data_IF_498175591715
#
_entry.id   IF_498175591715
#
_cell.length_a   1.000
_cell.length_b   1.000
_cell.length_c   1.000
_cell.angle_alpha   90.00
_cell.angle_beta   90.00
_cell.angle_gamma   90.00
#
_symmetry.space_group_name_H-M   'P 1'
#
loop_
_entity.id
_entity.type
_entity.pdbx_description
1 polymer ?
#
# COMPACT_ATOMS: atom_id res chain seq x y z
N UNK A 1 -33.37 -14.63 -14.25
CA UNK A 1 -32.27 -14.12 -13.57
C UNK A 1 -31.43 -14.44 -14.52
N UNK A 2 -30.84 -13.43 -15.17
CA UNK A 2 -30.21 -13.44 -16.14
C UNK A 2 -28.34 -13.66 -15.76
N UNK A 3 -27.42 -14.80 -16.31
CA UNK A 3 -26.59 -15.20 -15.84
C UNK A 3 -25.65 -14.09 -16.66
N UNK A 4 -24.29 -13.06 -15.99
CA UNK A 4 -23.56 -12.36 -16.63
C UNK A 4 -22.10 -13.09 -17.15
N UNK A 5 -21.30 -13.24 -17.63
CA UNK A 5 -20.14 -13.74 -17.59
C UNK A 5 -19.18 -12.61 -16.70
N UNK A 6 -17.94 -13.02 -16.30
CA UNK A 6 -17.22 -11.76 -15.87
C UNK A 6 -16.81 -11.26 -16.99
N UNK A 7 -16.00 -11.12 -17.99
CA UNK A 7 -16.11 -10.37 -19.45
C UNK A 7 -16.89 -9.70 -19.84
N UNK A 8 -18.23 -9.92 -19.35
CA UNK A 8 -19.34 -9.07 -19.83
C UNK A 8 -19.60 -8.03 -18.78
N UNK A 9 -19.36 -8.77 -17.48
CA UNK A 9 -19.60 -7.35 -16.59
C UNK A 9 -18.49 -6.51 -16.82
N UNK A 10 -17.19 -6.86 -17.22
CA UNK A 10 -16.19 -5.67 -17.02
C UNK A 10 -16.22 -4.82 -18.29
N UNK A 11 -16.56 -5.40 -19.95
CA UNK A 11 -17.18 -4.70 -21.01
C UNK A 11 -18.74 -3.68 -20.51
N UNK A 12 -19.23 -4.25 -19.67
CA UNK A 12 -20.79 -3.24 -19.47
C UNK A 12 -20.63 -2.04 -18.63
N UNK A 13 -19.37 -2.51 -17.23
CA UNK A 13 -18.87 -1.52 -16.22
C UNK A 13 -17.60 -0.32 -17.14
N UNK A 14 -17.55 -0.60 -18.22
CA UNK A 14 -16.14 -0.06 -18.83
C UNK A 14 -14.99 -0.34 -17.55
N UNK A 15 -15.00 -1.99 -17.27
CA UNK A 15 -13.33 -1.83 -16.10
C UNK A 15 -12.61 -2.55 -16.43
N UNK A 16 -11.33 -2.98 -16.07
CA UNK A 16 -10.05 -4.00 -16.40
C UNK A 16 -10.66 -5.41 -15.60
N UNK A 17 -10.70 -6.63 -15.92
CA UNK A 17 -11.42 -7.40 -14.76
C UNK A 17 -10.51 -7.56 -13.35
N UNK A 18 -9.28 -6.89 -13.52
CA UNK A 18 -8.65 -7.10 -11.78
C UNK A 18 -9.49 -5.57 -10.89
N UNK A 19 -9.86 -5.05 -11.60
CA UNK A 19 -10.99 -3.50 -10.97
C UNK A 19 -12.22 -4.34 -10.40
N UNK A 20 -12.68 -5.27 -11.42
CA UNK A 20 -13.60 -6.16 -11.46
C UNK A 20 -13.76 -6.64 -10.27
N UNK A 21 -12.75 -7.88 -10.04
CA UNK A 21 -12.38 -8.66 -9.00
C UNK A 21 -11.99 -7.97 -7.65
N UNK A 22 -11.34 -6.66 -7.76
CA UNK A 22 -11.14 -5.93 -5.94
C UNK A 22 -12.43 -5.48 -6.30
N UNK A 23 -13.81 -4.95 -6.69
CA UNK A 23 -15.06 -4.62 -6.20
C UNK A 23 -15.57 -5.50 -5.78
N UNK A 24 -15.72 -6.67 -6.30
CA UNK A 24 -16.35 -8.37 -6.02
C UNK A 24 -16.29 -8.40 -4.39
N UNK A 25 -14.51 -8.21 -4.30
CA UNK A 25 -14.19 -8.42 -2.96
C UNK A 25 -14.55 -7.82 -2.20
N UNK A 26 -14.43 -6.50 -2.60
CA UNK A 26 -15.00 -5.33 -1.56
C UNK A 26 -16.85 -5.69 -1.47
N UNK A 27 -16.98 -5.15 -1.90
CA UNK A 27 -18.89 -6.04 -2.20
C UNK A 27 -19.04 -7.02 -1.20
N UNK A 28 -17.89 -7.91 -1.10
CA UNK A 28 -18.59 -9.32 -0.78
C UNK A 28 -19.65 -10.01 -1.55
N UNK A 29 -19.55 -9.89 -2.82
CA UNK A 29 -20.37 -10.25 -3.85
C UNK A 29 -20.03 -11.73 -4.83
N UNK A 30 -21.22 -12.57 -4.28
CA UNK A 30 -20.42 -14.15 -5.00
C UNK A 30 -20.68 -14.20 -6.10
N UNK A 31 -19.56 -14.43 -6.83
CA UNK A 31 -19.13 -15.04 -8.21
C UNK A 31 -19.42 -17.03 -7.71
N UNK A 32 -20.82 -16.52 -8.68
CA UNK A 32 -21.36 -17.90 -9.36
C UNK A 32 -20.87 -18.62 -10.55
N UNK A 33 -20.76 -19.88 -11.04
CA UNK A 33 -20.62 -20.98 -11.63
C UNK A 33 -21.95 -20.79 -12.76
N UNK A 34 -21.67 -20.78 -13.83
CA UNK A 34 -22.78 -20.76 -14.90
C UNK A 34 -23.16 -22.08 -14.83
N UNK A 35 -24.41 -21.91 -14.84
CA UNK A 35 -25.58 -23.07 -14.80
C UNK A 35 -25.34 -24.17 -15.90
N UNK A 36 -24.94 -23.45 -16.70
CA UNK A 36 -25.19 -24.77 -18.07
C UNK A 36 -23.81 -25.24 -18.72
N UNK A 37 -22.52 -24.56 -18.05
CA UNK A 37 -21.31 -24.73 -18.22
C UNK A 37 -20.53 -24.39 -17.08
N UNK A 38 -20.16 -25.23 -16.35
CA UNK A 38 -18.89 -25.32 -15.03
C UNK A 38 -17.86 -24.55 -15.27
N UNK A 39 -17.17 -24.54 -16.51
CA UNK A 39 -16.31 -23.54 -16.53
C UNK A 39 -15.84 -22.52 -16.44
N UNK A 40 -16.99 -21.61 -16.66
CA UNK A 40 -17.48 -20.35 -16.90
C UNK A 40 -17.98 -20.02 -15.48
N UNK A 41 -17.46 -18.20 -15.16
CA UNK A 41 -17.77 -17.51 -13.79
C UNK A 41 -18.02 -16.61 -14.10
N UNK A 42 -18.98 -16.04 -13.21
CA UNK A 42 -20.30 -14.87 -14.08
C UNK A 42 -20.77 -14.16 -12.64
N UNK A 43 -21.61 -13.73 -12.66
CA UNK A 43 -22.49 -12.74 -11.45
C UNK A 43 -23.95 -12.52 -11.98
N UNK A 44 -24.63 -12.15 -11.08
CA UNK A 44 -26.20 -11.92 -11.58
C UNK A 44 -25.99 -10.80 -12.04
N UNK A 45 -26.94 -10.31 -13.35
CA UNK A 45 -27.44 -9.31 -13.30
C UNK A 45 -27.66 -8.19 -12.14
N UNK A 46 -28.30 -8.51 -11.52
CA UNK A 46 -28.89 -7.44 -10.13
C UNK A 46 -27.05 -6.94 -9.26
N UNK A 47 -26.30 -8.44 -9.28
CA UNK A 47 -25.31 -7.92 -8.44
C UNK A 47 -24.25 -7.04 -9.44
N UNK A 48 -24.47 -7.01 -10.75
CA UNK A 48 -23.92 -5.72 -11.62
C UNK A 48 -24.12 -4.58 -11.19
N UNK A 49 -25.53 -4.20 -11.39
CA UNK A 49 -26.57 -3.04 -11.04
C UNK A 49 -26.31 -3.14 -9.67
N UNK A 50 -25.97 -3.14 -8.76
CA UNK A 50 -25.17 -3.42 -7.30
C UNK A 50 -24.10 -2.43 -7.34
N UNK A 51 -23.00 -3.03 -7.86
CA UNK A 51 -21.94 -2.82 -8.14
C UNK A 51 -21.35 -1.54 -8.72
N UNK A 52 -22.66 -0.98 -9.70
CA UNK A 52 -23.02 -0.14 -10.79
C UNK A 52 -23.03 1.18 -9.82
N UNK A 53 -23.96 0.85 -8.50
CA UNK A 53 -24.72 2.04 -7.93
C UNK A 53 -23.14 2.45 -6.78
N UNK A 54 -22.49 1.29 -5.86
CA UNK A 54 -21.84 1.25 -4.86
C UNK A 54 -20.30 2.22 -5.97
N UNK A 55 -20.60 2.11 -7.64
CA UNK A 55 -19.45 2.92 -7.98
C UNK A 55 -19.50 3.84 -8.58
N UNK A 56 -20.60 4.23 -8.28
CA UNK A 56 -21.14 5.58 -9.09
C UNK A 56 -21.05 5.37 -10.69
N UNK A 57 -21.22 3.78 -11.57
CA UNK A 57 -20.55 3.65 -12.59
C UNK A 57 -21.82 3.52 -13.66
N UNK A 58 -22.34 3.79 -14.96
CA UNK A 58 -23.20 3.86 -15.59
C UNK A 58 -22.95 2.77 -16.28
N UNK A 59 -23.63 1.47 -16.54
CA UNK A 59 -24.07 0.42 -16.82
C UNK A 59 -24.08 0.75 -18.39
N UNK A 60 -23.43 0.39 -19.21
CA UNK A 60 -23.25 0.52 -21.05
C UNK A 60 -24.51 -0.47 -21.31
N UNK A 61 -25.47 0.31 -21.92
CA UNK A 61 -26.71 -0.64 -21.50
C UNK A 61 -26.51 -2.09 -21.77
N UNK A 62 -27.02 -2.92 -21.18
CA UNK A 62 -27.84 -4.15 -21.13
C UNK A 62 -28.49 -4.32 -22.62
N UNK A 63 -28.35 -5.59 -23.15
CA UNK A 63 -29.59 -5.31 -24.31
C UNK A 63 -30.79 -5.46 -23.32
N UNK A 64 -31.49 -4.50 -23.55
CA UNK A 64 -32.78 -4.24 -23.20
C UNK A 64 -33.68 -4.76 -23.87
N UNK A 65 -33.87 -6.02 -24.56
CA UNK A 65 -34.98 -6.71 -24.54
C UNK A 65 -36.45 -6.17 -24.09
N UNK A 66 -37.38 -5.45 -24.49
CA UNK A 66 -38.61 -5.02 -24.35
C UNK A 66 -38.35 -3.49 -23.65
N UNK A 67 -37.92 -2.47 -23.92
CA UNK A 67 -38.53 -1.38 -23.37
C UNK A 67 -38.77 -0.80 -24.53
N UNK A 68 -40.39 0.30 -24.39
CA UNK A 68 -40.60 0.62 -25.97
C UNK A 68 -39.70 2.32 -25.76
N UNK A 69 -38.83 2.68 -26.99
CA UNK A 69 -38.35 4.02 -27.54
C UNK A 69 -38.93 5.50 -26.40
N UNK A 70 -38.35 6.16 -26.02
CA UNK A 70 -38.57 7.48 -25.59
C UNK A 70 -38.46 8.38 -26.76
N UNK A 71 -39.56 8.83 -26.79
CA UNK A 71 -39.77 9.98 -27.92
C UNK A 71 -38.33 11.18 -28.02
N UNK A 72 -38.16 11.55 -28.70
CA UNK A 72 -37.29 12.20 -29.36
C UNK A 72 -37.37 13.81 -28.30
N UNK A 73 -37.44 13.94 -27.48
CA UNK A 73 -37.68 15.77 -26.55
C UNK A 73 -38.16 16.27 -25.13
N UNK A 74 -37.69 14.80 -24.29
CA UNK A 74 -37.32 15.29 -22.78
C UNK A 74 -36.01 15.16 -22.31
N UNK A 75 -35.65 16.34 -22.04
CA UNK A 75 -34.58 17.38 -21.53
C UNK A 75 -34.45 16.45 -19.93
N UNK A 76 -33.76 15.45 -19.84
CA UNK A 76 -34.03 14.78 -17.91
C UNK A 76 -33.26 16.39 -17.66
N UNK A 77 -33.95 16.13 -16.61
CA UNK A 77 -33.43 17.15 -15.18
C UNK A 77 -32.02 16.90 -14.50
N UNK A 78 -31.20 17.39 -15.00
CA UNK A 78 -29.91 17.03 -14.31
C UNK A 78 -30.14 17.01 -13.19
N UNK A 79 -29.83 15.84 -12.26
CA UNK A 79 -29.79 15.18 -11.18
C UNK A 79 -29.42 16.70 -9.95
N UNK A 80 -30.13 16.49 -9.18
CA UNK A 80 -30.11 17.57 -8.25
C UNK A 80 -28.69 17.38 -7.65
N UNK A 81 -28.12 16.54 -7.40
CA UNK A 81 -26.90 16.04 -7.15
C UNK A 81 -25.54 17.10 -7.43
N UNK A 82 -25.73 16.99 -8.72
CA UNK A 82 -24.43 17.68 -9.83
C UNK A 82 -25.06 19.43 -9.01
N UNK A 83 -25.91 19.89 -9.27
CA UNK A 83 -26.47 21.30 -8.67
C UNK A 83 -25.60 21.71 -7.46
N UNK A 84 -25.72 20.71 -6.36
CA UNK A 84 -25.24 20.84 -5.03
C UNK A 84 -23.48 20.61 -5.02
N UNK A 85 -23.16 20.64 -5.76
CA UNK A 85 -21.21 19.97 -5.69
C UNK A 85 -20.46 20.69 -5.97
N UNK A 86 -20.93 22.17 -6.40
CA UNK A 86 -20.10 23.30 -6.15
C UNK A 86 -20.02 23.87 -4.52
N UNK A 87 -21.18 23.72 -4.63
CA UNK A 87 -21.31 24.30 -2.61
C UNK A 87 -20.80 23.79 -1.78
N UNK A 88 -20.83 22.33 -1.90
CA UNK A 88 -20.07 21.60 -1.41
C UNK A 88 -18.75 21.74 -1.41
N UNK A 89 -18.14 21.79 -2.63
CA UNK A 89 -16.73 21.95 -3.34
C UNK A 89 -16.26 23.33 -2.17
N UNK A 90 -17.11 24.38 -2.32
CA UNK A 90 -17.18 26.00 -1.60
C UNK A 90 -17.03 25.38 0.65
N UNK A 91 -17.52 25.03 0.74
CA UNK A 91 -17.75 24.06 2.25
C UNK A 91 -16.67 23.78 1.77
N UNK A 92 -15.82 22.76 1.66
CA UNK A 92 -14.52 21.89 2.00
C UNK A 92 -13.31 23.21 1.65
N UNK A 93 -13.51 24.01 0.54
CA UNK A 93 -12.45 25.17 0.86
C UNK A 93 -12.11 26.01 1.71
N UNK A 94 -13.39 26.47 2.63
CA UNK A 94 -13.79 26.98 3.35
C UNK A 94 -13.39 26.28 4.83
N UNK A 95 -13.39 25.19 4.68
CA UNK A 95 -12.83 24.24 6.00
C UNK A 95 -11.28 24.10 5.83
N UNK A 96 -10.61 23.66 4.76
CA UNK A 96 -9.31 23.30 4.05
C UNK A 96 -8.43 24.97 5.04
N UNK A 97 -9.02 26.14 3.96
CA UNK A 97 -8.73 27.30 4.53
C UNK A 97 -8.28 27.67 6.01
N UNK A 98 -9.73 27.38 6.97
CA UNK A 98 -9.90 27.61 8.54
C UNK A 98 -8.68 26.60 9.27
N UNK A 99 -8.20 25.90 8.53
CA UNK A 99 -7.64 24.40 9.39
C UNK A 99 -6.14 24.71 8.88
N UNK A 100 -5.59 25.42 7.67
CA UNK A 100 -4.32 25.74 7.98
C UNK A 100 -3.95 27.26 8.61
N UNK A 101 -5.44 27.89 8.93
CA UNK A 101 -5.03 29.21 9.89
C UNK A 101 -5.16 28.57 11.05
N UNK A 102 -5.92 28.00 11.70
CA UNK A 102 -5.08 26.98 12.83
C UNK A 102 -3.34 26.65 12.86
N UNK A 103 -3.59 26.05 11.89
CA UNK A 103 -1.90 25.51 11.85
C UNK A 103 -0.92 26.67 12.02
N UNK A 104 -1.16 28.01 10.86
CA UNK A 104 -0.38 29.02 11.35
C UNK A 104 -0.33 29.25 12.40
N UNK A 105 -1.58 29.52 13.22
CA UNK A 105 -1.87 30.20 14.45
C UNK A 105 -1.19 29.63 15.54
N UNK A 106 -1.15 28.30 15.16
CA UNK A 106 -0.34 26.96 16.37
C UNK A 106 1.17 27.41 16.44
N UNK A 107 1.67 27.70 14.85
CA UNK A 107 2.64 27.66 14.13
C UNK A 107 3.73 28.90 15.26
N UNK A 108 2.80 29.94 15.22
CA UNK A 108 3.10 31.12 15.59
C UNK A 108 3.84 31.18 16.85
N UNK A 109 2.34 30.46 17.47
CA UNK A 109 2.70 30.25 19.22
C UNK A 109 3.84 30.07 19.83
N UNK A 110 3.88 28.15 18.79
CA UNK A 110 5.11 27.94 19.08
C UNK A 110 6.40 27.90 18.92
N UNK A 111 6.83 28.64 17.58
CA UNK A 111 7.84 29.99 17.23
C UNK A 111 8.01 30.92 18.79
N UNK A 112 7.00 31.64 19.13
CA UNK A 112 6.89 32.54 20.15
C UNK A 112 7.91 31.78 21.31
N UNK A 113 7.16 30.84 21.75
CA UNK A 113 7.52 29.74 23.41
C UNK A 113 9.18 29.65 22.85
N UNK A 114 9.42 29.35 21.47
CA UNK A 114 10.82 28.51 20.70
C UNK A 114 12.25 29.68 21.10
N UNK A 115 12.04 30.79 21.61
CA UNK A 115 12.57 31.78 21.58
C UNK A 115 13.66 31.11 22.46
N UNK A 116 14.99 31.08 21.85
CA UNK A 116 16.51 30.62 22.49
C UNK A 116 16.89 31.55 23.72
N UNK A 117 16.56 31.27 24.58
CA UNK A 117 17.48 31.62 25.78
C UNK A 117 19.05 31.45 25.61
N UNK A 118 19.66 32.83 24.74
CA UNK A 118 20.87 32.53 25.13
C UNK A 118 21.88 32.39 26.67
N UNK A 119 21.79 31.17 27.09
CA UNK A 119 22.95 31.11 28.05
C UNK A 119 24.04 31.05 27.95
N UNK A 120 25.33 31.58 27.64
CA UNK A 120 26.57 31.13 27.59
C UNK A 120 27.23 30.06 28.61
N UNK A 121 27.53 29.24 28.15
CA UNK A 121 27.86 27.66 28.73
C UNK A 121 29.37 28.17 29.65
N UNK A 122 29.84 27.61 30.61
CA UNK A 122 30.94 26.60 30.35
C UNK A 122 31.48 25.38 31.07
N UNK A 123 32.45 24.84 30.23
CA UNK A 123 32.95 23.58 29.96
C UNK A 123 33.76 22.90 31.33
N UNK A 124 32.91 21.68 31.81
CA UNK A 124 34.56 20.44 31.15
C UNK A 124 34.32 19.12 32.48
N UNK A 125 34.60 18.61 31.36
CA UNK A 125 35.29 16.70 32.24
C UNK A 125 34.41 16.31 33.03
N UNK A 126 34.37 15.01 32.70
CA UNK A 126 34.81 13.50 32.18
C UNK A 126 34.43 12.52 33.61
N UNK A 127 34.59 11.28 32.93
CA UNK A 127 34.18 10.01 33.46
C UNK A 127 35.12 9.21 34.85
N UNK A 128 34.52 8.26 35.42
CA UNK A 128 34.40 6.98 34.99
C UNK A 128 33.27 5.73 35.65
N UNK A 129 32.70 4.86 35.21
CA UNK A 129 31.82 3.85 35.41
C UNK A 129 33.20 2.32 35.75
N UNK A 130 32.89 1.17 36.73
CA UNK A 130 31.50 0.92 37.11
C UNK A 130 31.41 0.13 37.98
N UNK A 131 30.85 0.11 38.85
CA UNK A 131 30.16 -1.60 39.96
C UNK A 131 28.85 -2.15 39.70
N UNK A 132 28.72 -3.11 39.29
CA UNK A 132 27.99 -4.60 39.16
C UNK A 132 27.22 -4.95 40.96
N UNK A 133 25.64 -5.05 40.70
CA UNK A 133 25.23 -6.06 41.99
C UNK A 133 23.69 -5.67 41.31
N UNK A 134 23.24 -7.40 41.31
CA UNK A 134 21.90 -7.48 40.89
C UNK A 134 22.09 -9.28 41.84
N UNK A 135 20.95 -9.65 42.47
CA UNK A 135 19.60 -9.24 42.46
C UNK A 135 18.88 -9.68 43.69
N UNK A 136 17.89 -9.26 43.80
CA UNK A 136 16.72 -9.81 44.81
C UNK A 136 14.85 -9.70 44.91
N UNK A 137 14.44 -10.79 44.15
CA UNK A 137 13.29 -11.00 44.06
C UNK A 137 11.89 -10.05 44.06
N UNK A 138 11.36 -9.67 43.83
CA UNK A 138 9.61 -9.89 43.69
C UNK A 138 9.04 -10.43 42.86
N UNK A 139 8.19 -11.57 43.34
CA UNK A 139 6.97 -12.42 42.72
C UNK A 139 5.72 -11.36 42.34
N UNK A 140 5.40 -10.89 41.03
CA UNK A 140 4.20 -10.44 41.01
C UNK A 140 3.20 -11.72 39.52
N UNK A 141 2.71 -12.00 39.97
CA UNK A 141 1.94 -13.06 39.56
C UNK A 141 1.16 -12.09 38.40
N UNK A 142 0.30 -12.97 37.17
CA UNK A 142 -0.16 -12.64 36.37
C UNK A 142 -0.23 -11.74 35.05
N UNK A 143 0.82 -11.98 33.90
CA UNK A 143 -0.26 -12.22 32.56
C UNK A 143 0.59 -12.75 31.86
N UNK A 144 -0.07 -14.00 30.96
CA UNK A 144 0.15 -15.13 30.43
C UNK A 144 1.48 -13.83 29.06
N UNK A 145 2.43 -13.99 28.38
CA UNK A 145 2.77 -13.42 27.67
C UNK A 145 2.14 -14.11 26.28
N UNK A 146 1.76 -13.12 25.81
CA UNK A 146 1.15 -13.51 24.28
C UNK A 146 2.36 -13.77 23.30
N UNK A 147 2.75 -14.66 22.65
CA UNK A 147 3.94 -14.77 21.87
C UNK A 147 4.53 -13.52 21.02
N UNK A 148 6.14 -12.72 21.51
CA UNK A 148 5.98 -12.26 20.84
C UNK A 148 5.97 -11.78 19.81
N UNK A 149 4.96 -11.18 18.80
CA UNK A 149 4.08 -11.11 17.48
C UNK A 149 6.02 -11.43 16.66
N UNK A 150 6.18 -12.40 15.68
CA UNK A 150 6.95 -12.26 15.03
C UNK A 150 7.66 -11.00 14.62
N UNK A 151 8.68 -10.52 14.44
CA UNK A 151 8.90 -9.39 14.38
C UNK A 151 8.77 -9.32 12.60
N UNK A 152 7.73 -8.83 11.79
CA UNK A 152 7.65 -8.51 10.51
C UNK A 152 8.58 -8.05 9.80
N UNK A 153 9.15 -9.38 9.43
CA UNK A 153 10.43 -9.56 8.73
C UNK A 153 10.71 -8.34 7.68
N UNK A 154 11.45 -7.45 8.15
CA UNK A 154 11.66 -6.15 7.19
C UNK A 154 12.17 -6.01 6.36
N UNK A 155 12.13 -6.61 5.09
CA UNK A 155 13.31 -6.66 4.15
C UNK A 155 14.34 -5.20 4.11
N UNK A 156 15.44 -5.67 4.00
CA UNK A 156 16.45 -4.41 3.47
C UNK A 156 15.51 -3.84 2.09
N UNK A 157 15.56 -2.57 1.98
CA UNK A 157 15.18 -1.88 0.63
C UNK A 157 16.44 -1.63 -0.20
N UNK A 158 16.78 -1.67 -1.52
CA UNK A 158 18.23 -1.59 -2.12
C UNK A 158 17.26 -0.74 -3.09
N UNK A 159 17.86 0.67 -3.68
CA UNK A 159 17.44 1.43 -4.66
C UNK A 159 18.12 2.03 -5.25
N UNK A 160 18.60 1.46 -6.60
CA UNK A 160 19.28 1.92 -7.56
C UNK A 160 19.42 3.86 -7.58
N UNK A 161 19.73 4.68 -7.11
CA UNK A 161 19.98 5.47 -7.55
C UNK A 161 20.71 6.12 -9.23
N UNK A 162 20.23 7.42 -9.86
CA UNK A 162 20.28 7.68 -10.92
C UNK A 162 21.91 7.93 -11.71
N UNK A 163 22.69 8.00 -10.28
CA UNK A 163 24.02 8.34 -10.21
C UNK A 163 24.39 7.10 -10.34
N UNK A 164 24.08 5.98 -10.32
CA UNK A 164 24.15 4.31 -10.13
C UNK A 164 25.31 4.10 -8.95
N UNK A 165 24.68 4.91 -7.86
CA UNK A 165 24.61 4.12 -6.61
C UNK A 165 23.77 3.09 -5.77
N UNK A 166 24.35 2.41 -5.25
CA UNK A 166 22.68 2.14 -4.55
C UNK A 166 22.66 2.48 -3.08
N UNK A 167 21.02 2.86 -2.51
CA UNK A 167 21.05 3.19 -0.94
C UNK A 167 19.86 2.14 -0.98
N UNK A 168 20.61 1.58 0.54
CA UNK A 168 19.63 0.19 1.33
C UNK A 168 19.05 0.98 2.44
N UNK A 169 18.17 1.26 2.00
CA UNK A 169 16.93 1.14 3.59
C UNK A 169 17.05 -0.19 4.28
N UNK A 170 17.97 -0.10 5.27
CA UNK A 170 18.32 -1.32 6.06
C UNK A 170 16.81 -0.50 7.66
N UNK A 171 16.12 -1.91 7.58
CA UNK A 171 15.91 -0.95 9.00
C UNK A 171 16.34 -1.50 10.87
N UNK A 172 17.68 -2.06 10.19
CA UNK A 172 18.74 -2.00 11.58
C UNK A 172 19.31 -0.90 11.51
N UNK A 173 19.99 -0.53 10.47
CA UNK A 173 21.24 0.22 10.28
C UNK A 173 20.84 1.58 9.74
N UNK A 174 19.46 1.79 9.13
CA UNK A 174 18.83 3.10 8.59
C UNK A 174 19.33 3.73 6.88
N UNK A 175 19.88 4.43 6.48
CA UNK A 175 20.30 4.53 4.81
C UNK A 175 21.36 4.36 4.95
N UNK A 176 21.98 3.09 4.22
CA UNK A 176 23.39 3.18 3.72
C UNK A 176 23.45 3.28 2.58
N UNK A 177 24.45 4.25 1.88
CA UNK A 177 25.42 4.03 0.56
C UNK A 177 26.05 3.63 0.27
N UNK A 178 25.83 2.69 -1.03
CA UNK A 178 27.09 1.66 -1.04
C UNK A 178 27.36 1.95 -2.72
N UNK A 179 28.70 2.40 -2.72
CA UNK A 179 29.18 1.69 -4.41
C UNK A 179 28.90 0.86 -5.05
N UNK A 180 28.33 -0.08 -6.24
CA UNK A 180 28.18 -0.92 -6.96
C UNK A 180 29.40 -1.58 -6.76
N UNK A 181 29.12 -3.04 -6.53
CA UNK A 181 30.44 -3.89 -6.50
C UNK A 181 31.51 -3.92 -5.79
N UNK A 182 31.20 -2.45 -4.62
CA UNK A 182 32.56 -2.05 -4.09
C UNK A 182 32.58 -3.74 -2.67
N UNK A 183 33.40 -3.93 -2.36
CA UNK A 183 33.76 -4.91 -1.40
C UNK A 183 32.66 -4.79 -0.33
N UNK A 184 32.34 -3.30 0.44
CA UNK A 184 31.18 -3.01 1.73
C UNK A 184 30.11 -3.51 0.87
N UNK A 185 29.75 -3.63 -0.16
CA UNK A 185 28.63 -3.86 -0.62
C UNK A 185 28.18 -5.55 -0.87
N UNK A 186 29.54 -6.22 -0.63
CA UNK A 186 29.23 -7.43 -0.98
C UNK A 186 29.23 -8.09 0.77
N UNK A 187 29.94 -7.45 1.49
CA UNK A 187 30.14 -7.63 2.95
C UNK A 187 28.61 -7.67 3.46
N UNK A 188 28.10 -6.72 3.20
CA UNK A 188 26.77 -6.67 3.67
C UNK A 188 25.71 -7.12 3.00
N UNK A 189 25.65 -8.15 1.92
CA UNK A 189 25.12 -8.49 1.18
C UNK A 189 24.87 -10.11 1.84
N UNK A 190 26.44 -10.82 2.30
CA UNK A 190 26.70 -11.78 2.89
C UNK A 190 25.69 -11.56 4.25
N UNK A 191 25.29 -10.28 4.66
CA UNK A 191 24.90 -10.78 6.39
C UNK A 191 23.83 -10.97 6.13
N UNK A 192 22.92 -10.37 4.86
CA UNK A 192 21.00 -10.96 4.94
C UNK A 192 21.20 -12.25 4.16
N UNK A 193 19.78 -12.66 4.54
CA UNK A 193 18.76 -13.60 4.20
C UNK A 193 18.13 -13.40 3.10
N UNK A 194 17.51 -12.51 2.91
CA UNK A 194 16.81 -11.82 1.53
C UNK A 194 16.91 -10.12 1.62
N UNK A 195 16.75 -9.57 0.71
CA UNK A 195 16.71 -8.01 0.18
C UNK A 195 15.42 -7.47 -0.91
N UNK A 196 14.79 -6.47 -0.73
CA UNK A 196 14.28 -5.99 -1.93
C UNK A 196 14.87 -5.08 -2.97
N UNK A 197 15.12 -5.52 -4.44
CA UNK A 197 15.71 -4.43 -5.04
C UNK A 197 14.89 -3.72 -5.87
N UNK A 198 14.43 -2.39 -5.76
CA UNK A 198 13.66 -1.04 -6.57
C UNK A 198 14.88 -0.85 -7.53
N UNK A 199 14.83 -0.46 -9.10
CA UNK A 199 15.46 -0.17 -9.84
C UNK A 199 14.55 0.42 -10.48
N UNK A 200 15.14 1.23 -12.36
CA UNK A 200 14.61 1.82 -13.09
C UNK A 200 13.51 1.28 -13.54
N UNK A 201 13.79 -0.82 -14.16
CA UNK A 201 13.30 -1.72 -14.72
C UNK A 201 12.22 -2.00 -13.90
N UNK A 202 11.60 -1.75 -12.71
CA UNK A 202 11.07 -2.62 -11.69
C UNK A 202 11.63 -2.69 -10.19
N UNK A 203 10.81 -4.02 -10.17
CA UNK A 203 11.45 -4.86 -8.53
C UNK A 203 11.64 -6.15 -8.66
N UNK A 204 12.74 -6.49 -7.76
CA UNK A 204 12.49 -7.78 -7.44
C UNK A 204 12.39 -7.90 -5.77
N UNK A 205 12.55 -8.95 -5.48
CA UNK A 205 13.04 -9.82 -4.35
C UNK A 205 13.97 -10.82 -4.07
N UNK A 206 15.39 -10.63 -3.84
CA UNK A 206 15.95 -12.39 -3.39
C UNK A 206 16.03 -12.28 -2.14
N UNK A 207 16.16 -13.72 -2.02
CA UNK A 207 15.96 -14.54 -0.62
C UNK A 207 17.35 -15.76 -0.60
N UNK A 208 18.61 -15.89 -0.01
CA UNK A 208 19.18 -16.44 0.10
C UNK A 208 18.68 -18.03 0.69
N UNK A 209 19.17 -19.03 -0.76
CA UNK A 209 18.68 -20.16 0.31
C UNK A 209 19.57 -21.50 0.59
N UNK A 210 20.21 -20.87 1.94
CA UNK A 210 21.00 -21.84 3.20
C UNK A 210 20.81 -23.35 3.07
N UNK A 211 19.41 -23.68 3.06
CA UNK A 211 18.88 -24.51 3.63
C UNK A 211 18.51 -25.97 2.96
N UNK A 212 18.60 -25.43 1.53
CA UNK A 212 18.27 -26.31 0.81
C UNK A 212 19.39 -26.87 -0.65
N UNK A 213 20.75 -26.04 -0.39
CA UNK A 213 21.63 -26.31 -1.27
C UNK A 213 22.79 -25.95 -1.22
N UNK A 214 24.07 -26.83 -1.09
CA UNK A 214 24.92 -26.70 -0.60
C UNK A 214 26.21 -25.79 -1.07
N UNK A 215 26.36 -24.83 -0.19
CA UNK A 215 27.53 -22.85 -0.59
C UNK A 215 26.06 -21.91 -0.37
N UNK A 216 24.78 -22.59 -0.23
CA UNK A 216 23.64 -21.83 -0.65
C UNK A 216 23.92 -21.24 -1.82
N UNK A 217 22.28 -20.52 -2.35
CA UNK A 217 22.08 -19.94 -3.57
C UNK A 217 21.17 -18.51 -3.42
N UNK A 218 20.86 -17.63 -4.62
CA UNK A 218 20.39 -16.68 -4.16
C UNK A 218 19.13 -16.95 -5.36
N UNK A 219 18.33 -16.75 -4.82
CA UNK A 219 17.08 -16.93 -5.49
C UNK A 219 16.62 -15.77 -5.85
N UNK A 220 15.87 -14.81 -7.18
CA UNK A 220 15.49 -13.77 -7.23
C UNK A 220 14.03 -13.70 -8.07
N UNK A 221 12.66 -13.36 -7.42
CA UNK A 221 11.77 -12.76 -7.70
C UNK A 221 11.32 -12.07 -8.35
N UNK A 222 11.49 -11.91 -9.47
CA UNK A 222 10.76 -10.65 -10.13
C UNK A 222 9.64 -10.07 -10.61
N UNK A 223 8.80 -8.80 -10.36
CA UNK A 223 7.43 -9.11 -10.72
C UNK A 223 7.22 -7.74 -12.17
N UNK A 224 7.07 -8.12 -13.33
CA UNK A 224 7.59 -7.76 -14.77
C UNK A 224 6.02 -7.73 -15.59
N UNK A 225 5.63 -6.46 -15.45
CA UNK A 225 3.92 -6.29 -16.73
C UNK A 225 3.07 -7.89 -15.85
N UNK A 226 2.79 -7.20 -14.56
CA UNK A 226 1.50 -8.58 -13.99
C UNK A 226 2.49 -10.07 -13.93
N UNK A 227 3.48 -10.17 -14.57
CA UNK A 227 4.11 -11.44 -14.66
C UNK A 227 4.96 -11.81 -13.38
N UNK A 228 5.02 -13.04 -12.98
CA UNK A 228 6.21 -13.12 -11.67
C UNK A 228 7.36 -14.12 -12.42
N UNK A 229 8.79 -13.65 -12.63
CA UNK A 229 9.46 -14.50 -12.79
C UNK A 229 10.46 -15.05 -11.84
N UNK A 230 11.02 -16.23 -11.72
CA UNK A 230 11.82 -16.74 -10.59
C UNK A 230 12.90 -17.37 -11.54
N UNK A 231 13.99 -16.14 -10.84
CA UNK A 231 15.76 -16.44 -11.22
C UNK A 231 16.85 -16.96 -10.46
N UNK A 232 17.21 -17.84 -10.33
CA UNK A 232 18.33 -18.55 -10.19
C UNK A 232 19.52 -17.53 -10.48
N UNK A 233 20.50 -16.75 -9.02
CA UNK A 233 20.97 -16.29 -9.19
C UNK A 233 22.70 -17.23 -8.96
#
# INVERSE_FOLDING_TARGET
MTFLSLADGCRHLGIDPKTLRRWLVQAHLPVQRHPSDGRKTGLSEDHLRQLACLHHRSLSALPQEGRPLPAPGAVAPLPAALLTLPEQMAAMQTQLTALQQQVADLSHLLQHLAQPVVLPAPAAKGPPTPASSAPRSRLALAARPTPPKKPAHVIPLVEASRDGQYVVVCPRQGLLAFTPESPEWFAWLATQSSFRFIGTQGRFTAHHEVLRVPNGAWRAHRHLRNHSYNLRL
#
